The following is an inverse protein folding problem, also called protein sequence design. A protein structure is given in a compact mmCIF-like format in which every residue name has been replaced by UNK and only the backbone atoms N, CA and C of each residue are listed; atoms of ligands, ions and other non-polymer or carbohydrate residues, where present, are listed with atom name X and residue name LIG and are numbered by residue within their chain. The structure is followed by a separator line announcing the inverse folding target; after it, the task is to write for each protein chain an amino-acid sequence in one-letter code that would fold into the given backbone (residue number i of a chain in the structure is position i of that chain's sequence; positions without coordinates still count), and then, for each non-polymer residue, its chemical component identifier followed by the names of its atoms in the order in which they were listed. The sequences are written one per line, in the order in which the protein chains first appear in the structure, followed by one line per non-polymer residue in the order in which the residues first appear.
data_IF_007962017326
#
_entry.id   IF_007962017326
#
_cell.length_a   1.000
_cell.length_b   1.000
_cell.length_c   1.000
_cell.angle_alpha   90.00
_cell.angle_beta   90.00
_cell.angle_gamma   90.00
#
_symmetry.space_group_name_H-M   'P 1'
#
loop_
_entity.id
_entity.type
_entity.pdbx_description
1 polymer ?
#
# COMPACT_ATOMS: atom_id res chain seq x y z
N UNK A 1 5.76 -56.05 -22.34
CA UNK A 1 5.03 -54.93 -22.58
C UNK A 1 4.45 -54.07 -21.38
N UNK A 2 4.65 -54.79 -19.89
CA UNK A 2 5.10 -54.30 -18.60
C UNK A 2 5.56 -52.71 -18.33
N UNK A 3 6.79 -52.34 -19.03
CA UNK A 3 7.34 -51.19 -18.41
C UNK A 3 7.50 -49.84 -19.10
N UNK A 4 6.60 -50.37 -19.91
CA UNK A 4 6.10 -48.58 -20.21
C UNK A 4 5.00 -48.02 -19.80
N UNK A 5 4.39 -48.76 -19.57
CA UNK A 5 3.61 -48.36 -18.67
C UNK A 5 3.42 -47.73 -17.55
N UNK A 6 4.23 -48.39 -16.61
CA UNK A 6 4.63 -47.54 -15.52
C UNK A 6 5.36 -46.63 -15.36
N UNK A 7 6.36 -45.97 -16.70
CA UNK A 7 6.49 -45.07 -16.73
C UNK A 7 5.78 -44.01 -17.11
N UNK A 8 4.88 -43.81 -17.70
CA UNK A 8 3.85 -43.21 -18.20
C UNK A 8 2.95 -42.62 -16.72
N UNK A 9 2.86 -43.59 -16.18
CA UNK A 9 1.28 -43.39 -14.87
C UNK A 9 2.95 -42.96 -14.03
N UNK A 10 4.18 -43.12 -14.15
CA UNK A 10 5.18 -41.66 -12.70
C UNK A 10 4.86 -40.61 -13.48
N UNK A 11 5.19 -39.86 -14.99
CA UNK A 11 5.12 -39.10 -15.27
C UNK A 11 4.28 -38.06 -15.38
N UNK A 12 2.66 -39.07 -15.32
CA UNK A 12 1.59 -38.44 -15.22
C UNK A 12 1.15 -37.52 -13.66
N UNK A 13 1.71 -38.61 -13.15
CA UNK A 13 1.73 -38.19 -11.54
C UNK A 13 2.80 -37.09 -11.16
N UNK A 14 3.85 -37.08 -11.79
CA UNK A 14 4.80 -36.14 -11.45
C UNK A 14 4.35 -34.63 -12.04
N UNK A 15 3.95 -34.43 -13.20
CA UNK A 15 3.29 -33.14 -13.70
C UNK A 15 2.16 -32.78 -12.89
N UNK A 16 1.12 -33.62 -12.28
CA UNK A 16 0.01 -33.02 -11.20
C UNK A 16 0.43 -33.14 -10.22
N UNK A 17 1.70 -33.27 -9.56
CA UNK A 17 1.99 -33.16 -8.35
C UNK A 17 2.49 -31.56 -7.84
N UNK A 18 2.30 -30.45 -8.93
CA UNK A 18 2.71 -29.06 -8.88
C UNK A 18 1.48 -28.92 -8.72
N UNK A 19 -0.34 -28.68 -9.72
CA UNK A 19 -1.47 -28.54 -9.14
C UNK A 19 -1.95 -28.47 -8.61
N UNK A 20 -1.68 -29.87 -7.80
CA UNK A 20 -2.04 -30.41 -6.48
C UNK A 20 -1.73 -29.31 -5.02
N UNK A 21 -0.44 -29.45 -4.93
CA UNK A 21 0.18 -28.30 -4.01
C UNK A 21 -0.44 -27.03 -3.94
N UNK A 22 -0.49 -26.32 -5.23
CA UNK A 22 -0.76 -25.01 -5.38
C UNK A 22 -2.77 -24.05 -5.14
N UNK A 23 -3.07 -25.73 -5.15
CA UNK A 23 -4.31 -25.67 -4.43
C UNK A 23 -5.21 -25.42 -3.30
N UNK A 24 -3.79 -26.16 -2.18
CA UNK A 24 -4.17 -25.91 -1.16
C UNK A 24 -3.45 -25.32 0.04
N UNK A 25 -2.81 -23.91 -0.79
CA UNK A 25 -2.24 -23.55 0.32
C UNK A 25 -3.47 -22.01 0.58
N UNK A 26 -4.05 -21.48 -0.12
CA UNK A 26 -4.59 -20.85 0.11
C UNK A 26 -5.91 -20.94 1.26
N UNK A 27 -6.13 -22.42 1.05
CA UNK A 27 -7.38 -22.60 2.33
C UNK A 27 -6.94 -22.53 3.19
N UNK A 28 -5.78 -22.69 3.57
CA UNK A 28 -4.88 -22.73 4.87
C UNK A 28 -4.67 -21.14 5.33
N UNK A 29 -5.09 -19.96 5.62
CA UNK A 29 -4.69 -19.11 5.39
C UNK A 29 -5.54 -18.68 6.83
N UNK A 30 -5.38 -18.51 7.76
CA UNK A 30 -5.86 -18.16 8.89
C UNK A 30 -5.43 -16.38 9.11
N UNK A 31 -6.35 -15.79 10.02
CA UNK A 31 -6.38 -14.49 10.44
C UNK A 31 -6.85 -14.32 11.89
N UNK A 32 -5.75 -13.79 12.52
CA UNK A 32 -5.64 -13.31 13.88
C UNK A 32 -6.45 -12.46 14.21
N UNK A 33 -7.33 -11.32 14.27
CA UNK A 33 -8.07 -10.58 14.44
C UNK A 33 -7.41 -9.26 15.72
N UNK A 34 -7.33 -8.04 15.53
CA UNK A 34 -6.85 -7.03 16.10
C UNK A 34 -7.11 -5.79 16.10
N UNK A 35 -7.92 -5.32 17.41
CA UNK A 35 -8.85 -4.32 16.94
C UNK A 35 -8.99 -3.61 18.18
N UNK A 36 -10.51 -2.64 18.31
CA UNK A 36 -10.58 -1.40 19.40
C UNK A 36 -10.56 -1.77 20.95
N UNK A 37 -10.99 -3.52 21.03
CA UNK A 37 -10.81 -4.05 22.37
C UNK A 37 -9.11 -4.49 22.58
N UNK A 38 -8.31 -4.54 21.72
CA UNK A 38 -6.80 -4.41 22.60
C UNK A 38 -5.95 -2.94 22.17
N UNK A 39 -7.11 -2.35 21.89
CA UNK A 39 -6.35 -0.80 22.05
C UNK A 39 -6.08 -0.45 21.21
N UNK A 40 -6.64 -0.51 19.76
CA UNK A 40 -6.27 -0.01 18.77
C UNK A 40 -7.14 1.69 18.38
N UNK A 41 -7.16 2.70 18.52
CA UNK A 41 -8.24 3.76 18.63
C UNK A 41 -9.23 4.02 17.70
N UNK A 42 -9.39 3.35 16.43
CA UNK A 42 -9.52 3.35 15.15
C UNK A 42 -9.95 2.32 14.60
N UNK A 43 -11.14 1.75 14.29
CA UNK A 43 -10.92 0.32 13.24
C UNK A 43 -10.75 0.49 11.72
N UNK A 44 -10.88 1.89 11.22
CA UNK A 44 -10.50 2.09 10.11
C UNK A 44 -8.86 2.17 9.60
N UNK A 45 -8.05 1.52 9.10
CA UNK A 45 -6.55 1.58 9.03
C UNK A 45 -6.33 2.29 7.48
N UNK A 46 -5.93 3.19 7.32
CA UNK A 46 -5.26 3.61 5.98
C UNK A 46 -4.13 3.08 5.54
N UNK A 47 -3.24 3.24 6.44
CA UNK A 47 -1.71 2.87 5.95
C UNK A 47 -1.15 2.21 7.51
N UNK A 48 -0.54 1.32 7.46
CA UNK A 48 0.28 0.50 7.92
C UNK A 48 1.59 0.06 7.84
N UNK A 49 3.27 0.30 8.87
CA UNK A 49 4.72 0.37 8.52
C UNK A 49 5.24 -0.30 9.29
N UNK A 50 6.54 -0.27 9.30
CA UNK A 50 7.28 -1.09 10.30
C UNK A 50 8.37 -0.41 10.11
N UNK A 51 9.01 -0.20 11.88
CA UNK A 51 10.13 0.44 12.17
C UNK A 51 11.12 -0.56 12.33
N UNK A 52 12.58 -0.01 12.47
CA UNK A 52 13.46 -0.76 12.65
C UNK A 52 13.49 -2.02 13.59
N UNK A 53 12.98 -1.13 14.74
CA UNK A 53 12.86 -1.52 15.95
C UNK A 53 11.93 -2.76 16.16
N UNK A 54 11.24 -3.05 15.25
CA UNK A 54 9.79 -4.11 14.58
C UNK A 54 8.23 -3.52 14.96
N UNK A 55 8.56 -2.17 15.94
CA UNK A 55 7.09 -1.57 16.08
C UNK A 55 6.28 -1.51 14.69
N UNK A 56 5.20 -1.86 14.64
CA UNK A 56 3.95 -1.88 13.44
C UNK A 56 3.42 0.11 14.34
N UNK A 57 3.28 0.54 12.88
CA UNK A 57 2.41 1.95 12.40
C UNK A 57 1.18 1.83 11.88
N UNK A 58 0.26 2.37 12.56
CA UNK A 58 -1.10 2.00 12.18
C UNK A 58 -0.96 4.00 12.11
N UNK A 59 -2.13 4.22 10.81
CA UNK A 59 -2.42 5.43 10.68
C UNK A 59 -4.15 5.12 10.79
N UNK A 60 -5.40 5.91 11.43
CA UNK A 60 -6.35 6.03 11.69
C UNK A 60 -7.02 7.19 11.22
N UNK A 61 -8.23 6.99 11.56
CA UNK A 61 -9.27 8.40 11.66
C UNK A 61 -9.13 9.13 13.14
N UNK A 62 -8.51 8.40 14.45
CA UNK A 62 -8.29 8.88 15.70
C UNK A 62 -6.85 8.74 15.91
N UNK A 63 -6.40 9.88 15.11
CA UNK A 63 -4.84 9.40 15.60
C UNK A 63 -3.73 8.11 14.71
N UNK A 64 -2.50 8.14 15.38
CA UNK A 64 -1.61 7.16 15.34
C UNK A 64 -1.57 5.96 15.98
N UNK A 65 -1.38 5.16 15.49
CA UNK A 65 -1.13 3.88 16.95
C UNK A 65 0.45 3.34 16.78
N UNK A 66 0.87 3.34 17.28
CA UNK A 66 1.99 2.42 17.82
C UNK A 66 1.77 1.08 18.54
N UNK A 67 2.32 -0.04 17.90
CA UNK A 67 1.97 -1.47 18.22
C UNK A 67 3.60 -2.31 18.40
N UNK A 68 3.84 -2.77 20.02
CA UNK A 68 4.88 -3.46 19.66
C UNK A 68 4.80 -4.81 19.73
N UNK A 69 3.85 -5.64 19.17
CA UNK A 69 3.91 -6.62 19.47
C UNK A 69 2.68 -7.09 20.98
N UNK A 70 2.38 -6.27 21.56
CA UNK A 70 1.32 -6.66 23.13
C UNK A 70 0.78 -5.48 23.25
N UNK A 71 1.07 -4.23 23.33
CA UNK A 71 0.13 -3.26 23.39
C UNK A 71 0.25 -2.14 22.48
N UNK A 72 -0.76 -0.92 22.36
CA UNK A 72 -1.16 -0.17 21.61
C UNK A 72 -0.59 1.20 22.20
N UNK A 73 0.36 2.33 21.78
CA UNK A 73 0.47 3.37 22.20
C UNK A 73 -0.66 4.61 20.97
N UNK A 74 -1.12 5.23 21.43
CA UNK A 74 -2.20 6.11 20.97
C UNK A 74 -1.88 7.15 20.93
N UNK A 75 -1.16 8.06 19.59
CA UNK A 75 -0.90 9.79 19.30
C UNK A 75 -2.01 10.05 18.63
N UNK A 76 -2.70 10.99 19.51
CA UNK A 76 -4.07 12.01 19.05
C UNK A 76 -3.33 13.31 19.13
N UNK A 77 -4.36 14.26 18.51
CA UNK A 77 -3.65 15.60 18.08
C UNK A 77 -4.51 16.20 19.65
N UNK A 78 -3.38 16.99 20.20
CA UNK A 78 -4.13 17.92 21.67
C UNK A 78 -4.03 19.36 21.42
N UNK A 79 -5.33 20.16 21.12
CA UNK A 79 -5.20 21.23 21.07
C UNK A 79 -4.24 21.92 22.20
N UNK A 80 -3.51 23.25 21.73
CA UNK A 80 -2.36 23.75 22.50
C UNK A 80 -1.02 22.73 22.84
N UNK A 81 -1.00 21.94 22.37
CA UNK A 81 -0.28 20.80 22.65
C UNK A 81 1.22 20.55 21.40
N UNK A 82 2.03 21.42 21.02
CA UNK A 82 2.95 21.58 19.69
C UNK A 82 3.70 20.06 19.29
N UNK A 83 3.73 19.66 20.58
CA UNK A 83 4.03 18.42 20.25
C UNK A 83 3.46 16.81 20.53
N UNK A 84 1.97 17.61 20.22
CA UNK A 84 0.96 16.41 19.57
C UNK A 84 1.66 15.86 17.85
N UNK A 85 0.78 15.18 16.86
CA UNK A 85 0.74 15.01 16.28
C UNK A 85 0.05 15.99 15.69
N UNK A 86 0.42 16.57 14.26
CA UNK A 86 -0.80 17.62 13.71
C UNK A 86 -2.39 17.16 13.45
N UNK A 87 -2.88 16.17 13.15
CA UNK A 87 -3.90 15.81 13.15
C UNK A 87 -4.77 14.58 13.42
N UNK A 88 -5.82 14.36 13.93
CA UNK A 88 -6.31 12.77 14.20
C UNK A 88 -6.45 12.21 12.66
N UNK A 89 -6.91 12.32 12.15
CA UNK A 89 -7.19 12.04 10.68
C UNK A 89 -5.69 11.38 10.06
N UNK A 90 -4.74 10.39 10.23
CA UNK A 90 -3.55 10.46 9.70
C UNK A 90 -3.88 9.74 8.07
N UNK A 91 -3.38 9.89 6.93
CA UNK A 91 -3.77 8.89 5.91
C UNK A 91 -2.64 8.40 5.87
N UNK A 92 -1.13 8.47 5.32
CA UNK A 92 -0.05 7.72 5.23
C UNK A 92 1.04 7.46 6.08
N UNK A 93 1.71 6.65 6.37
CA UNK A 93 3.16 6.48 7.03
C UNK A 93 4.22 5.62 6.06
N UNK A 94 5.38 6.68 6.46
CA UNK A 94 6.70 6.42 5.78
C UNK A 94 7.57 6.27 6.88
N UNK A 95 8.23 4.86 6.63
CA UNK A 95 9.80 4.88 7.19
C UNK A 95 11.23 4.76 6.73
N UNK A 96 11.71 6.36 6.55
CA UNK A 96 13.04 6.45 5.61
C UNK A 96 14.05 5.31 6.36
N UNK A 97 14.82 5.88 5.54
CA UNK A 97 16.91 4.88 5.03
C UNK A 97 16.78 5.18 6.98
N UNK A 98 16.97 6.22 7.56
CA UNK A 98 17.52 6.85 8.93
C UNK A 98 16.60 6.49 9.76
N UNK A 99 15.42 5.34 9.99
CA UNK A 99 14.34 4.55 10.67
C UNK A 99 13.53 6.13 11.43
N UNK A 100 13.39 7.07 10.45
CA UNK A 100 12.25 8.37 10.85
C UNK A 100 11.02 7.56 10.28
N UNK A 101 10.27 7.51 11.61
CA UNK A 101 8.93 7.59 11.35
C UNK A 101 7.70 8.99 10.70
N UNK A 102 8.01 8.95 9.35
CA UNK A 102 7.06 10.36 8.96
C UNK A 102 5.26 9.75 8.76
N UNK A 103 4.24 10.45 9.44
CA UNK A 103 2.97 10.62 8.72
C UNK A 103 2.64 11.50 8.16
N UNK A 104 1.85 11.07 7.37
CA UNK A 104 0.97 12.33 6.21
C UNK A 104 -0.17 12.50 6.81
N UNK A 105 -0.41 13.64 7.71
CA UNK A 105 -1.59 14.20 8.28
C UNK A 105 -3.26 14.75 7.24
N UNK A 106 -4.33 14.61 7.76
CA UNK A 106 -5.36 15.91 7.12
C UNK A 106 -4.61 17.80 6.86
N UNK A 107 -3.49 17.57 8.54
CA UNK A 107 -3.51 19.41 8.45
C UNK A 107 -1.97 19.65 8.25
N UNK A 108 -1.35 18.64 7.52
CA UNK A 108 0.12 18.29 7.41
C UNK A 108 1.06 17.11 7.21
N UNK A 109 2.62 17.68 7.83
CA UNK A 109 3.50 16.56 7.88
C UNK A 109 3.96 16.33 9.12
N UNK A 110 3.83 15.04 10.00
CA UNK A 110 4.25 15.01 11.59
C UNK A 110 5.63 13.93 11.02
N UNK A 111 6.75 14.57 11.69
CA UNK A 111 7.72 13.24 12.12
C UNK A 111 7.46 12.82 13.59
N UNK A 112 8.01 11.66 13.88
CA UNK A 112 8.09 10.83 15.01
C UNK A 112 9.31 11.39 15.80
N UNK A 113 10.18 12.06 16.90
CA UNK A 113 10.77 11.98 17.78
C UNK A 113 10.64 10.52 19.04
N UNK A 114 12.02 9.59 19.04
CA UNK A 114 11.71 8.88 19.99
C UNK A 114 12.27 8.54 20.89
N UNK A 115 13.12 10.09 20.82
CA UNK A 115 13.52 10.23 22.59
C UNK A 115 12.18 10.92 23.05
N UNK A 116 11.84 11.51 22.79
CA UNK A 116 10.62 12.57 23.79
C UNK A 116 9.33 12.30 23.62
N UNK A 117 8.98 10.79 22.49
CA UNK A 117 8.03 10.30 22.81
C UNK A 117 6.57 11.18 22.58
N UNK A 118 6.94 12.07 21.38
CA UNK A 118 6.27 13.20 20.78
C UNK A 118 6.58 13.30 19.11
N UNK A 119 5.91 14.77 18.91
CA UNK A 119 5.79 15.08 17.57
C UNK A 119 6.31 16.20 16.84
N UNK A 120 7.03 16.20 15.57
CA UNK A 120 7.42 17.51 15.54
C UNK A 120 6.47 17.64 14.19
N UNK A 121 5.87 19.34 13.93
CA UNK A 121 4.64 19.13 12.77
C UNK A 121 5.23 20.36 11.87
N UNK A 122 5.12 19.88 10.18
CA UNK A 122 5.69 20.83 9.19
C UNK A 122 4.38 21.00 8.39
N UNK A 123 3.80 22.36 8.16
CA UNK A 123 2.76 22.68 7.90
C UNK A 123 2.86 23.24 6.23
N UNK A 124 2.48 22.55 4.97
CA UNK A 124 2.63 23.78 4.44
C UNK A 124 1.39 24.75 3.52
N UNK A 125 1.30 25.60 3.22
CA UNK A 125 -0.07 26.39 3.06
C UNK A 125 -0.23 27.17 1.90
N UNK A 126 -1.34 26.93 1.60
CA UNK A 126 -2.11 26.94 0.49
C UNK A 126 -3.38 27.93 0.73
N UNK A 127 -3.40 29.20 -0.09
CA UNK A 127 -4.35 30.32 0.19
C UNK A 127 -4.72 30.25 1.86
N UNK A 128 -4.19 30.08 2.78
CA UNK A 128 -4.33 30.71 4.39
C UNK A 128 -4.90 28.80 5.01
N UNK A 129 -4.85 27.79 4.24
CA UNK A 129 -5.07 26.62 4.66
C UNK A 129 -4.32 25.60 4.67
N UNK A 130 -4.12 24.88 5.62
CA UNK A 130 -2.94 23.57 5.93
C UNK A 130 -3.46 22.88 4.59
N UNK A 131 -2.32 22.00 4.41
CA UNK A 131 -2.28 20.92 2.88
C UNK A 131 -2.24 19.44 3.44
N UNK A 132 -3.17 18.76 3.23
CA UNK A 132 -3.15 17.32 3.75
C UNK A 132 -2.21 16.84 2.82
N UNK A 133 -1.62 15.92 3.54
CA UNK A 133 -0.06 14.92 3.02
C UNK A 133 -0.98 13.42 2.73
N UNK A 134 -1.10 12.77 1.99
CA UNK A 134 -1.93 11.70 1.21
C UNK A 134 -0.63 10.70 1.07
N UNK A 135 0.07 10.82 0.59
CA UNK A 135 1.14 10.53 0.06
C UNK A 135 2.36 10.52 0.62
N UNK A 136 3.46 9.40 0.84
CA UNK A 136 4.80 10.16 1.26
C UNK A 136 5.80 8.86 0.59
N UNK A 137 7.07 9.74 -0.28
CA UNK A 137 7.85 8.82 -0.40
C UNK A 137 9.45 8.96 -0.27
N UNK A 138 10.37 8.97 0.58
CA UNK A 138 11.45 9.07 0.99
C UNK A 138 12.39 8.64 -0.30
N UNK A 139 12.69 9.68 -1.14
CA UNK A 139 13.92 9.98 -2.02
C UNK A 139 15.19 9.76 -1.71
N UNK A 140 16.17 10.55 -0.69
CA UNK A 140 17.28 10.39 -0.60
C UNK A 140 17.48 10.42 1.29
N UNK A 141 18.61 10.57 1.56
CA UNK A 141 18.49 10.44 2.95
C UNK A 141 17.82 11.61 4.23
N UNK A 142 17.73 13.08 3.52
CA UNK A 142 16.93 14.28 4.11
C UNK A 142 15.73 14.65 3.44
N UNK A 143 15.39 14.18 2.08
CA UNK A 143 14.30 14.21 1.12
C UNK A 143 13.33 13.44 1.28
N UNK A 144 12.07 14.24 1.01
CA UNK A 144 10.81 13.75 0.97
C UNK A 144 9.89 14.05 -0.15
N UNK A 145 9.43 13.39 -1.00
CA UNK A 145 8.30 13.70 -1.87
C UNK A 145 6.90 13.33 -1.22
N UNK A 146 6.15 14.38 -1.38
CA UNK A 146 5.14 14.49 -0.69
C UNK A 146 3.53 14.31 -1.36
N UNK A 147 2.68 13.70 -1.67
CA UNK A 147 1.75 13.71 -2.55
C UNK A 147 0.08 14.21 -2.02
N UNK A 148 0.01 15.29 -2.66
CA UNK A 148 -1.04 16.34 -1.86
C UNK A 148 -2.53 16.70 -2.85
N UNK A 149 -3.75 17.08 -2.26
CA UNK A 149 -4.25 17.36 -3.50
C UNK A 149 -3.59 19.01 -4.11
N UNK A 150 -2.60 19.47 -3.56
CA UNK A 150 -2.38 20.79 -4.20
C UNK A 150 -0.91 20.26 -5.77
N UNK A 151 -0.66 18.79 -5.64
CA UNK A 151 0.38 18.63 -6.48
C UNK A 151 1.18 17.83 -5.85
N UNK A 152 2.54 17.76 -6.05
CA UNK A 152 3.51 16.86 -5.73
C UNK A 152 4.22 17.59 -4.75
N UNK A 153 4.84 17.68 -3.79
CA UNK A 153 5.85 18.89 -2.90
C UNK A 153 7.28 17.84 -2.70
N UNK A 154 8.04 18.87 -2.14
CA UNK A 154 9.45 18.54 -1.90
C UNK A 154 9.68 19.01 -0.77
N UNK A 155 10.12 18.00 0.45
CA UNK A 155 10.18 18.68 1.34
C UNK A 155 12.24 18.41 2.26
N UNK A 156 12.70 19.31 2.92
CA UNK A 156 14.14 19.23 3.24
C UNK A 156 13.97 18.47 4.39
N UNK A 157 13.97 17.48 4.99
CA UNK A 157 14.11 17.26 6.72
C UNK A 157 14.97 17.08 7.49
N UNK A 158 16.03 17.50 6.63
CA UNK A 158 17.58 18.54 7.74
C UNK A 158 17.20 19.63 7.77
N UNK A 159 16.78 20.55 7.16
CA UNK A 159 16.35 21.87 7.22
C UNK A 159 14.61 21.98 8.15
N UNK A 160 13.83 21.15 7.85
CA UNK A 160 12.58 21.31 8.30
C UNK A 160 11.56 22.35 7.50
N UNK A 161 11.84 22.28 6.04
CA UNK A 161 11.17 23.22 5.38
C UNK A 161 10.69 22.67 3.81
N UNK A 162 9.99 22.86 3.42
CA UNK A 162 9.28 22.75 1.65
C UNK A 162 10.27 23.14 0.80
N UNK A 163 10.65 22.93 -0.22
CA UNK A 163 11.55 23.25 -1.36
C UNK A 163 10.45 23.30 -2.71
N UNK A 164 9.59 24.11 -2.66
CA UNK A 164 8.49 23.67 -3.90
C UNK A 164 9.17 24.30 -5.33
N UNK A 165 10.21 25.34 -4.74
CA UNK A 165 10.26 26.03 -6.23
C UNK A 165 11.45 24.98 -7.06
N UNK A 166 11.74 24.41 -6.46
CA UNK A 166 12.84 23.13 -7.36
C UNK A 166 12.18 22.72 -7.68
N UNK A 167 10.87 21.77 -7.84
CA UNK A 167 10.38 20.76 -8.66
C UNK A 167 9.82 21.50 -10.16
N UNK A 168 9.78 20.44 -11.25
CA UNK A 168 9.27 20.71 -12.52
C UNK A 168 7.47 21.64 -12.44
N UNK A 169 7.18 22.59 -12.84
CA UNK A 169 6.05 23.01 -12.50
C UNK A 169 4.78 22.08 -12.98
N UNK A 170 4.98 20.81 -13.79
CA UNK A 170 4.05 20.02 -14.05
C UNK A 170 3.90 18.71 -13.09
N UNK A 171 4.98 18.77 -12.09
CA UNK A 171 4.51 17.87 -11.05
C UNK A 171 3.27 18.44 -9.90
N UNK A 172 3.66 19.88 -10.11
CA UNK A 172 2.67 20.52 -9.11
C UNK A 172 1.13 21.02 -9.82
N UNK A 173 1.23 20.30 -11.00
CA UNK A 173 -0.52 19.83 -11.74
C UNK A 173 -1.01 18.97 -11.46
N UNK A 174 -0.11 17.67 -10.99
CA UNK A 174 -0.61 16.51 -10.75
C UNK A 174 -1.51 16.49 -9.50
N UNK A 175 -2.12 15.72 -9.62
CA UNK A 175 -3.24 15.35 -8.24
C UNK A 175 -2.53 14.22 -7.83
N UNK A 176 -1.58 13.85 -7.30
CA UNK A 176 -1.03 12.64 -6.97
C UNK A 176 -1.81 11.99 -5.86
N UNK A 177 -2.35 10.61 -5.74
CA UNK A 177 -3.03 9.70 -5.02
C UNK A 177 -2.10 8.74 -4.32
N UNK A 178 -1.08 8.32 -5.07
CA UNK A 178 0.04 7.46 -4.57
C UNK A 178 1.51 7.73 -4.98
N UNK A 179 2.50 7.63 -4.65
CA UNK A 179 3.84 7.64 -4.80
C UNK A 179 4.66 6.74 -4.18
N UNK A 180 5.42 6.08 -5.12
CA UNK A 180 6.09 4.97 -5.03
C UNK A 180 7.48 4.90 -5.68
N UNK A 181 8.87 4.77 -4.66
CA UNK A 181 9.79 4.61 -4.88
C UNK A 181 10.56 3.44 -5.26
N UNK A 182 11.23 3.17 -6.71
CA UNK A 182 11.87 1.88 -7.01
C UNK A 182 13.28 2.65 -7.66
N UNK A 183 14.49 2.44 -6.93
CA UNK A 183 15.26 2.84 -7.11
C UNK A 183 15.78 4.38 -7.54
N UNK A 184 15.86 4.66 -8.57
CA UNK A 184 16.12 6.08 -9.20
C UNK A 184 14.33 6.64 -9.83
N UNK A 185 13.65 5.95 -9.29
CA UNK A 185 11.79 6.54 -10.11
C UNK A 185 11.39 6.33 -8.97
N UNK A 186 10.47 7.09 -8.91
CA UNK A 186 9.19 7.71 -8.16
C UNK A 186 8.23 7.33 -9.39
N UNK A 187 7.18 6.57 -8.80
CA UNK A 187 6.11 5.92 -9.66
C UNK A 187 5.15 7.25 -8.91
N UNK A 188 3.79 7.73 -9.92
CA UNK A 188 3.26 8.71 -9.30
C UNK A 188 2.00 8.69 -10.15
N UNK A 189 0.77 8.02 -9.25
CA UNK A 189 -0.75 7.52 -9.30
C UNK A 189 -1.61 8.70 -9.10
N UNK A 190 -2.04 9.18 -10.29
CA UNK A 190 -2.65 10.08 -10.94
C UNK A 190 -4.35 9.71 -11.00
N UNK A 191 -4.92 10.64 -11.25
CA UNK A 191 -6.45 10.81 -11.33
C UNK A 191 -6.68 10.51 -12.79
N UNK A 192 -5.69 10.57 -13.72
CA UNK A 192 -5.27 10.55 -15.19
C UNK A 192 -4.46 9.39 -15.66
N UNK A 193 -3.38 8.90 -14.65
CA UNK A 193 -2.99 8.15 -15.27
C UNK A 193 -1.82 7.83 -14.14
N UNK A 194 -0.48 6.86 -14.68
CA UNK A 194 0.52 6.90 -14.01
C UNK A 194 2.06 7.32 -14.63
N UNK A 195 2.02 7.81 -13.80
CA UNK A 195 3.51 8.61 -14.16
C UNK A 195 4.72 8.27 -13.62
N UNK A 196 5.87 8.67 -14.53
CA UNK A 196 7.21 8.12 -14.10
C UNK A 196 8.25 9.48 -13.69
N UNK A 197 8.92 9.73 -12.61
CA UNK A 197 9.66 10.95 -12.40
C UNK A 197 10.78 10.10 -11.86
N UNK A 198 12.04 10.37 -12.70
CA UNK A 198 13.13 10.12 -12.54
C UNK A 198 14.33 11.22 -12.07
N UNK A 199 14.76 10.79 -10.48
CA UNK A 199 15.53 11.55 -9.67
C UNK A 199 16.67 12.22 -10.20
N UNK A 200 17.21 11.53 -10.69
CA UNK A 200 18.58 12.11 -11.28
C UNK A 200 18.70 12.61 -12.61
N UNK A 201 17.84 12.73 -13.62
CA UNK A 201 17.69 14.41 -14.62
C UNK A 201 16.28 15.37 -14.31
N UNK A 202 15.12 14.68 -13.63
CA UNK A 202 14.03 15.21 -13.27
C UNK A 202 13.49 14.98 -14.13
N UNK A 203 13.51 14.25 -15.25
CA UNK A 203 12.07 14.01 -16.34
C UNK A 203 10.81 13.05 -15.97
N UNK A 204 9.63 13.71 -16.01
CA UNK A 204 8.98 13.16 -15.96
C UNK A 204 8.31 12.93 -17.36
N UNK A 205 7.55 11.31 -17.10
CA UNK A 205 7.27 10.81 -18.58
C UNK A 205 5.82 10.28 -18.07
N UNK A 206 4.68 10.36 -18.82
CA UNK A 206 3.05 9.31 -18.51
C UNK A 206 4.01 7.67 -18.88
N UNK A 207 3.30 6.88 -17.80
CA UNK A 207 4.34 5.54 -18.09
C UNK A 207 2.32 4.76 -18.55
N UNK A 208 1.60 5.30 -18.05
CA UNK A 208 0.45 4.75 -18.17
C UNK A 208 -0.76 5.45 -18.27
N UNK A 209 -1.82 5.79 -19.78
CA UNK A 209 -2.98 6.27 -19.85
C UNK A 209 -4.50 6.19 -18.59
N UNK A 210 -5.44 6.53 -17.44
CA UNK A 210 -6.23 5.66 -17.58
C UNK A 210 -7.48 6.29 -18.32
N UNK A 211 -8.47 5.10 -18.35
CA UNK A 211 -9.45 5.65 -19.10
C UNK A 211 -10.45 6.01 -17.96
N UNK A 212 -11.56 7.35 -18.10
CA UNK A 212 -12.25 7.68 -17.63
C UNK A 212 -12.28 8.58 -16.05
N UNK A 213 -11.05 8.81 -15.73
CA UNK A 213 -10.12 9.55 -15.23
C UNK A 213 -10.23 8.86 -14.17
N UNK A 214 -10.00 7.47 -13.79
CA UNK A 214 -10.29 6.57 -12.83
C UNK A 214 -8.27 7.21 -12.06
N UNK A 215 -9.09 6.71 -10.55
CA UNK A 215 -8.18 7.06 -9.65
C UNK A 215 -7.61 5.62 -9.22
N UNK A 216 -6.05 6.21 -9.22
CA UNK A 216 -5.16 5.08 -8.65
C UNK A 216 -4.56 5.06 -7.17
N UNK A 217 -4.91 4.19 -6.48
CA UNK A 217 -4.50 3.99 -5.19
C UNK A 217 -3.38 2.93 -4.61
N UNK A 218 -3.21 2.30 -5.26
CA UNK A 218 -2.11 1.66 -5.14
C UNK A 218 -0.97 1.14 -5.96
N UNK A 219 0.32 1.44 -6.07
CA UNK A 219 1.12 1.22 -7.06
C UNK A 219 2.28 -0.39 -6.67
N UNK A 220 2.58 -1.02 -6.93
CA UNK A 220 3.45 -2.04 -6.59
C UNK A 220 4.02 -2.79 -8.01
N UNK A 221 5.30 -2.69 -7.76
CA UNK A 221 6.36 -2.77 -9.08
C UNK A 221 7.16 -4.54 -8.32
N UNK A 222 6.82 -4.92 -9.35
CA UNK A 222 7.24 -6.66 -8.88
C UNK A 222 8.39 -6.61 -9.70
N UNK A 223 9.16 -7.58 -9.40
CA UNK A 223 10.05 -7.95 -10.39
C UNK A 223 9.65 -8.48 -11.54
N UNK A 224 10.94 -8.87 -12.56
CA UNK A 224 10.84 -8.81 -14.29
C UNK A 224 9.69 -7.45 -14.88
N UNK A 225 10.06 -6.66 -14.55
CA UNK A 225 9.17 -5.42 -15.06
C UNK A 225 7.80 -5.09 -15.14
N UNK A 226 7.43 -5.96 -13.99
CA UNK A 226 5.75 -6.13 -13.95
C UNK A 226 5.59 -4.81 -12.82
N UNK A 227 4.28 -3.76 -13.23
CA UNK A 227 3.49 -2.33 -12.05
C UNK A 227 2.33 -2.95 -12.07
N UNK A 228 2.23 -3.13 -10.83
CA UNK A 228 0.40 -3.35 -10.89
C UNK A 228 0.08 -2.06 -10.50
N UNK A 229 -1.37 -1.87 -10.56
CA UNK A 229 -1.91 -0.39 -10.42
C UNK A 229 -3.43 -0.80 -9.91
N UNK A 230 -3.73 -0.76 -8.49
CA UNK A 230 -4.83 -0.52 -7.92
C UNK A 230 -5.71 0.49 -8.59
N UNK A 231 -6.84 0.68 -8.47
CA UNK A 231 -7.68 1.31 -8.88
C UNK A 231 -9.06 1.69 -8.44
N UNK A 232 -9.87 2.78 -8.55
CA UNK A 232 -11.28 2.80 -7.87
C UNK A 232 -12.20 2.57 -8.95
N UNK A 233 -12.38 1.77 -9.01
CA UNK A 233 -13.98 1.41 -9.52
C UNK A 233 -13.83 0.65 -10.73
N UNK A 234 -12.04 0.35 -11.26
CA UNK A 234 -12.15 0.04 -12.84
C UNK A 234 -11.04 -1.21 -13.06
N UNK A 235 -11.08 -1.75 -11.73
CA UNK A 235 -10.10 -3.38 -11.53
C UNK A 235 -8.85 -2.95 -10.66
N UNK A 236 -8.43 -3.94 -11.35
CA UNK A 236 -6.40 -3.77 -11.23
C UNK A 236 -6.03 -4.38 -12.65
N UNK A 237 -4.85 -3.17 -12.75
CA UNK A 237 -4.07 -2.88 -13.98
C UNK A 237 -2.87 -4.08 -13.53
N UNK A 238 -2.28 -4.82 -14.85
CA UNK A 238 -0.92 -4.95 -14.81
C UNK A 238 -0.33 -4.09 -16.07
N UNK A 239 0.92 -3.63 -16.21
CA UNK A 239 1.93 -2.96 -17.28
C UNK A 239 3.15 -3.32 -16.89
N UNK A 240 3.47 -4.68 -17.97
CA UNK A 240 4.91 -4.88 -18.34
C UNK A 240 5.85 -4.02 -19.46
N UNK A 241 7.33 -3.43 -18.45
CA UNK A 241 7.91 -2.03 -18.44
C UNK A 241 8.68 -2.46 -20.08
N UNK A 242 9.09 -3.35 -20.27
CA UNK A 242 9.60 -4.46 -21.10
C UNK A 242 8.56 -4.47 -22.98
N UNK A 243 7.83 -5.13 -22.70
CA UNK A 243 6.63 -5.58 -23.54
C UNK A 243 6.06 -4.56 -23.94
N UNK A 244 6.03 -3.21 -23.16
CA UNK A 244 4.74 -2.21 -23.37
C UNK A 244 3.09 -3.03 -23.20
N UNK A 245 2.89 -4.16 -22.96
CA UNK A 245 1.63 -4.48 -22.56
C UNK A 245 1.13 -4.22 -21.40
N UNK A 246 -0.18 -3.72 -21.33
CA UNK A 246 -0.96 -3.36 -20.46
C UNK A 246 -2.27 -4.32 -20.42
N UNK A 247 -2.10 -4.89 -19.22
CA UNK A 247 -3.62 -5.75 -18.75
C UNK A 247 -4.55 -5.08 -18.02
N UNK A 248 -5.84 -5.28 -17.88
CA UNK A 248 -7.03 -4.93 -16.77
C UNK A 248 -7.40 -6.59 -16.55
N UNK A 249 -7.15 -6.67 -15.24
CA UNK A 249 -8.57 -7.38 -14.64
C UNK A 249 -9.32 -7.04 -13.72
N UNK A 250 -11.04 -7.57 -14.16
CA UNK A 250 -12.18 -6.51 -13.45
C UNK A 250 -12.92 -8.02 -12.81
N UNK A 251 -13.78 -7.33 -11.85
CA UNK A 251 -14.26 -8.50 -11.57
C UNK A 251 -15.83 -8.99 -12.79
N UNK A 252 -15.85 -10.18 -13.13
CA UNK A 252 -16.68 -10.91 -13.91
C UNK A 252 -17.36 -12.18 -12.54
N UNK A 253 -18.80 -12.13 -12.85
CA UNK A 253 -19.65 -13.02 -11.87
C UNK A 253 -19.10 -14.66 -12.23
N UNK A 254 -18.66 -15.89 -11.66
CA UNK A 254 -18.63 -16.73 -11.99
C UNK A 254 -17.36 -17.35 -12.41
N UNK A 255 -16.56 -16.12 -12.90
CA UNK A 255 -15.27 -16.15 -13.13
C UNK A 255 -13.85 -16.28 -12.67
N UNK A 256 -12.60 -17.01 -12.76
CA UNK A 256 -11.69 -16.15 -11.89
C UNK A 256 -10.95 -14.83 -11.52
N UNK A 257 -11.53 -13.63 -11.57
CA UNK A 257 -11.66 -12.96 -11.82
C UNK A 257 -11.44 -12.20 -10.37
N UNK A 258 -11.35 -10.44 -10.47
CA UNK A 258 -11.14 -10.06 -8.94
C UNK A 258 -12.66 -10.66 -8.02
N UNK A 259 -12.91 -10.19 -7.20
CA UNK A 259 -14.09 -9.92 -6.20
C UNK A 259 -14.37 -8.83 -6.23
N UNK A 260 -13.76 -7.59 -6.89
CA UNK A 260 -14.51 -6.15 -6.91
C UNK A 260 -13.58 -5.47 -7.74
N UNK A 261 -14.29 -4.18 -8.50
CA UNK A 261 -13.75 -3.73 -9.64
C UNK A 261 -13.01 -2.54 -8.07
N UNK A 262 -13.22 -1.87 -7.24
CA UNK A 262 -12.81 -1.15 -6.27
C UNK A 262 -11.41 -1.78 -5.48
N UNK A 263 -10.24 -1.38 -6.04
CA UNK A 263 -9.23 -2.21 -5.50
C UNK A 263 -8.25 -1.11 -4.78
N UNK A 264 -8.01 -1.49 -3.80
CA UNK A 264 -7.22 -0.67 -2.58
C UNK A 264 -5.71 -0.64 -2.16
N UNK A 265 -5.02 -1.88 -1.61
CA UNK A 265 -4.17 -1.90 -1.69
C UNK A 265 -3.36 -3.62 -2.44
N UNK A 266 -2.14 -3.31 -2.44
CA UNK A 266 -1.26 -4.69 -2.97
C UNK A 266 -0.40 -4.60 -2.36
N UNK A 267 -0.10 -5.71 -2.35
CA UNK A 267 1.50 -6.38 -1.20
C UNK A 267 1.67 -7.79 -1.61
N UNK A 268 3.39 -8.28 -1.62
CA UNK A 268 3.57 -9.23 -1.86
C UNK A 268 4.03 -9.78 -0.88
N UNK A 269 3.77 -11.47 -0.62
CA UNK A 269 3.98 -12.29 0.46
C UNK A 269 5.60 -12.52 0.49
N UNK A 270 6.02 -13.53 1.40
CA UNK A 270 7.17 -13.91 1.19
C UNK A 270 7.42 -14.93 0.28
N UNK A 271 6.57 -15.80 -0.15
CA UNK A 271 6.71 -16.13 -1.87
C UNK A 271 6.42 -15.79 -2.86
N UNK A 272 6.78 -13.92 -2.69
CA UNK A 272 6.12 -12.86 -4.12
C UNK A 272 4.77 -13.21 -4.71
N UNK A 273 3.69 -13.99 -3.91
CA UNK A 273 2.63 -14.03 -4.65
C UNK A 273 1.68 -12.68 -4.16
N UNK A 274 0.98 -12.53 -5.09
CA UNK A 274 0.32 -10.99 -5.23
C UNK A 274 -0.82 -10.77 -4.19
N UNK A 275 -1.00 -9.98 -3.00
CA UNK A 275 -1.80 -9.84 -2.45
C UNK A 275 -2.92 -8.85 -2.58
N UNK A 276 -4.04 -8.69 -3.10
CA UNK A 276 -5.07 -7.27 -3.61
C UNK A 276 -5.83 -7.43 -2.59
N UNK A 277 -6.25 -6.19 -2.27
CA UNK A 277 -7.25 -5.91 -0.92
C UNK A 277 -8.22 -4.88 -1.84
N UNK A 278 -9.57 -5.45 -1.66
CA UNK A 278 -10.72 -4.70 -2.19
C UNK A 278 -11.82 -4.46 -1.45
N UNK A 279 -12.56 -3.50 -2.00
CA UNK A 279 -13.86 -3.06 -1.29
C UNK A 279 -15.06 -4.80 -0.76
N UNK A 280 -14.64 -5.77 -1.40
CA UNK A 280 -15.35 -7.20 -1.38
C UNK A 280 -14.36 -8.30 -0.83
N UNK A 281 -13.38 -8.13 -0.47
CA UNK A 281 -12.44 -8.54 0.45
C UNK A 281 -10.82 -9.11 -0.37
N UNK A 282 -10.07 -9.76 -0.08
CA UNK A 282 -8.75 -10.16 -0.48
C UNK A 282 -9.05 -10.82 -1.37
N UNK A 283 -7.80 -10.23 -2.59
CA UNK A 283 -8.06 -11.64 -3.51
C UNK A 283 -6.48 -11.95 -3.63
N UNK A 284 -5.98 -13.16 -4.04
CA UNK A 284 -4.20 -13.69 -3.94
C UNK A 284 -4.37 -13.98 -5.42
N UNK A 285 -3.23 -13.30 -6.29
CA UNK A 285 -3.24 -13.85 -7.43
C UNK A 285 -2.77 -15.12 -7.49
N UNK A 286 -2.96 -15.91 -8.71
CA UNK A 286 -2.33 -16.87 -9.37
C UNK A 286 -1.37 -17.20 -10.72
N UNK A 287 -0.17 -16.84 -10.69
CA UNK A 287 0.74 -16.73 -11.83
C UNK A 287 0.02 -17.38 -12.70
N UNK A 288 0.24 -18.96 -12.43
CA UNK A 288 0.18 -20.24 -13.37
C UNK A 288 -0.81 -20.21 -13.89
N UNK A 289 -2.03 -19.66 -13.39
CA UNK A 289 -3.55 -19.68 -14.06
C UNK A 289 -3.96 -18.32 -15.05
N UNK A 290 -2.79 -17.06 -14.63
CA UNK A 290 -3.50 -15.66 -14.76
C UNK A 290 -4.53 -15.56 -13.95
N UNK A 291 -5.22 -16.21 -12.97
CA UNK A 291 -6.31 -15.43 -11.95
C UNK A 291 -6.22 -15.53 -10.40
N UNK A 292 -7.68 -15.31 -10.13
CA UNK A 292 -7.38 -14.77 -8.37
C UNK A 292 -7.84 -15.68 -7.71
N UNK A 293 -7.91 -16.02 -6.29
CA UNK A 293 -8.55 -16.84 -5.34
C UNK A 293 -8.81 -15.55 -4.42
N UNK A 294 -9.67 -15.90 -3.94
CA UNK A 294 -10.48 -14.68 -3.34
C UNK A 294 -11.11 -15.16 -1.59
N UNK A 295 -10.89 -14.52 -0.60
CA UNK A 295 -10.71 -14.81 0.74
C UNK A 295 -11.97 -14.03 1.29
N UNK A 296 -12.69 -13.77 2.01
CA UNK A 296 -13.73 -12.93 2.10
C UNK A 296 -14.23 -13.49 3.89
N UNK A 297 -14.72 -12.10 3.94
CA UNK A 297 -15.16 -12.32 5.69
C UNK A 297 -16.32 -13.81 5.95
N UNK A 298 -16.42 -14.28 6.98
CA UNK A 298 -17.36 -15.62 7.28
C UNK A 298 -17.37 -15.74 8.50
N UNK A 299 -18.68 -15.11 9.04
CA UNK A 299 -19.53 -15.78 10.49
C UNK A 299 -19.78 -17.38 10.80
N UNK A 300 -18.91 -18.34 10.28
CA UNK A 300 -18.99 -19.48 10.66
C UNK A 300 -17.76 -19.83 10.27
N UNK A 301 -17.11 -19.61 9.70
CA UNK A 301 -15.64 -19.77 9.15
C UNK A 301 -14.64 -18.76 10.40
N UNK A 302 -13.77 -19.95 11.10
CA UNK A 302 -13.31 -19.38 12.31
C UNK A 302 -12.01 -19.01 11.47
N UNK A 303 -11.00 -17.78 11.85
CA UNK A 303 -9.59 -17.68 11.17
C UNK A 303 -9.96 -17.01 9.36
N UNK A 304 -11.60 -16.41 9.01
CA UNK A 304 -11.54 -16.08 8.20
C UNK A 304 -11.58 -14.20 8.12
N UNK A 305 -11.68 -13.66 7.46
CA UNK A 305 -11.25 -11.78 7.54
C UNK A 305 -12.45 -11.55 8.50
N UNK A 306 -12.03 -10.57 9.46
CA UNK A 306 -12.66 -9.61 9.78
C UNK A 306 -13.83 -8.93 9.16
N UNK A 307 -13.59 -8.50 8.29
CA UNK A 307 -14.13 -8.01 7.37
C UNK A 307 -14.15 -7.59 5.76
N UNK A 308 -14.85 -7.70 4.94
CA UNK A 308 -14.36 -7.70 3.73
C UNK A 308 -13.81 -6.66 3.38
N UNK A 309 -13.96 -5.12 3.34
CA UNK A 309 -13.01 -3.79 2.92
C UNK A 309 -11.59 -3.46 3.52
N UNK A 310 -10.61 -4.37 2.66
CA UNK A 310 -9.14 -4.56 2.81
C UNK A 310 -8.95 -3.27 2.43
N UNK A 311 -8.53 -2.34 3.03
CA UNK A 311 -8.20 -0.96 2.70
C UNK A 311 -6.31 -1.09 2.39
N UNK A 312 -5.37 -1.41 3.65
CA UNK A 312 -4.30 -1.70 3.40
C UNK A 312 -3.95 -2.97 3.33
N UNK A 313 -2.54 -3.36 3.25
CA UNK A 313 -1.49 -4.99 2.93
C UNK A 313 -0.45 -4.51 3.50
N UNK A 314 0.18 -4.89 3.99
CA UNK A 314 1.07 -4.66 4.82
C UNK A 314 2.51 -6.28 5.21
N UNK A 315 3.11 -6.14 4.35
CA UNK A 315 4.34 -7.02 5.14
C UNK A 315 5.22 -7.04 6.22
N UNK A 316 5.39 -7.30 6.94
CA UNK A 316 6.36 -7.20 7.95
C UNK A 316 7.71 -7.62 7.95
N UNK A 317 8.74 -7.35 8.89
CA UNK A 317 9.88 -7.94 8.36
C UNK A 317 10.19 -8.99 8.84
N UNK A 318 9.09 -10.16 9.39
CA UNK A 318 8.92 -11.66 10.08
C UNK A 318 8.53 -12.31 8.83
N UNK A 319 7.44 -11.87 8.03
CA UNK A 319 6.70 -11.96 6.51
C UNK A 319 5.14 -11.98 7.81
N UNK A 320 5.04 -11.41 8.43
CA UNK A 320 3.52 -11.74 8.59
C UNK A 320 2.96 -10.75 7.85
N UNK A 321 1.53 -11.14 7.25
CA UNK A 321 0.85 -10.69 6.38
C UNK A 321 -0.48 -9.77 7.07
N UNK A 322 0.04 -8.17 7.12
CA UNK A 322 -1.37 -7.20 7.98
C UNK A 322 -2.38 -6.76 7.17
N UNK A 323 -3.56 -7.05 7.58
CA UNK A 323 -4.67 -6.30 6.71
C UNK A 323 -5.33 -5.14 7.83
N UNK A 324 -5.03 -3.98 6.94
CA UNK A 324 -6.38 -2.64 7.34
C UNK A 324 -7.36 -2.91 6.63
N UNK A 325 -8.54 -2.58 7.71
CA UNK A 325 -9.87 -3.04 6.99
C UNK A 325 -10.74 -1.96 7.76
N UNK A 326 -11.80 -1.48 6.75
CA UNK A 326 -12.54 -0.36 7.29
C UNK A 326 -13.45 -0.18 8.38
N UNK A 327 -13.60 -1.82 9.13
CA UNK A 327 -14.28 -1.71 10.34
C UNK A 327 -13.62 -2.28 11.64
N UNK A 328 -12.39 -2.75 11.41
CA UNK A 328 -11.55 -3.62 12.28
C UNK A 328 -10.82 -5.40 11.84
#
# INVERSE_FOLDING_TARGET
MTMKIQYFLLALIGSLLPYILNASIIENIHFTHIGLVDGLSHSTIFAINQDKGGNLWFATYDGVNKYDGYNFTVYRHQYMNPNSIASDISRCIAVDDSDRIWVGTREGLSLYNRYKDAFSNYYYKKRGMNVAVTSIAPIKEDWLMLGTAEGVLLFDAKRGCFLNDTLPATLHMLRPTVLVRQGDLIYIGAENGVYTYTLSNGILDKLVDMPNYVRVHAILCQMFNQVWMATEGDGLYMYDTKSKVLKNYRYEDGKSGLNSNYVRSLALDTENRLWVGTYSGLNIYKEGTDSFSSLKSSEIQEGSLSQNSVRSIFKDSQGGMWLGTYWG
#
